data_IF_468204119109
#
_entry.id   IF_468204119109
#
_cell.length_a   1.000
_cell.length_b   1.000
_cell.length_c   1.000
_cell.angle_alpha   90.00
_cell.angle_beta   90.00
_cell.angle_gamma   90.00
#
_symmetry.space_group_name_H-M   'P 1'
#
loop_
_entity.id
_entity.type
_entity.pdbx_description
1 polymer ?
#
# COMPACT_ATOMS: atom_id res chain seq x y z
N UNK A 1 12.64 10.46 14.59
CA UNK A 1 12.70 9.32 14.42
C UNK A 1 11.92 8.23 14.86
N UNK A 2 10.78 7.59 13.55
CA UNK A 2 9.82 7.02 14.14
C UNK A 2 10.32 5.76 14.87
N UNK A 3 9.55 5.50 15.78
CA UNK A 3 9.88 3.88 16.26
C UNK A 3 8.99 2.94 15.70
N UNK A 4 9.15 1.63 15.44
CA UNK A 4 8.78 0.49 15.05
C UNK A 4 7.23 0.05 16.12
N UNK A 5 5.89 0.09 14.95
CA UNK A 5 4.70 0.19 16.05
C UNK A 5 4.04 -1.18 15.86
N UNK A 6 5.11 -2.17 14.58
CA UNK A 6 4.23 -3.48 14.06
C UNK A 6 5.06 -4.45 14.25
N UNK A 7 6.37 -4.36 14.76
CA UNK A 7 7.53 -5.39 15.45
C UNK A 7 6.43 -5.99 16.81
N UNK A 8 7.04 -7.41 16.76
CA UNK A 8 6.17 -8.72 17.47
C UNK A 8 4.60 -8.54 17.42
N UNK A 9 4.01 -7.82 16.78
CA UNK A 9 2.36 -8.09 16.34
C UNK A 9 2.14 -8.19 14.55
N UNK A 10 2.46 -7.67 13.68
CA UNK A 10 2.97 -8.15 12.05
C UNK A 10 3.83 -8.56 11.92
N UNK A 11 5.10 -8.45 12.19
CA UNK A 11 6.39 -9.40 12.32
C UNK A 11 7.32 -9.37 13.20
N UNK A 12 7.78 -10.58 13.12
CA UNK A 12 8.91 -10.49 14.55
C UNK A 12 9.95 -9.70 14.77
N UNK A 13 10.11 -9.37 16.48
CA UNK A 13 10.93 -8.39 16.90
C UNK A 13 12.16 -8.63 16.62
N UNK A 14 12.57 -9.98 16.54
CA UNK A 14 14.11 -10.12 16.41
C UNK A 14 14.75 -9.85 15.10
N UNK A 15 15.58 -9.12 14.78
CA UNK A 15 16.21 -8.75 13.64
C UNK A 15 16.57 -10.19 12.60
N UNK A 16 17.20 -11.66 13.18
CA UNK A 16 17.49 -12.63 12.30
C UNK A 16 16.26 -13.17 12.52
N UNK A 17 15.15 -13.46 13.11
CA UNK A 17 13.71 -13.89 12.76
C UNK A 17 12.86 -13.23 11.32
N UNK A 18 13.02 -12.26 11.59
CA UNK A 18 12.55 -11.47 10.62
C UNK A 18 13.38 -11.56 9.20
N UNK A 19 14.56 -11.43 9.01
CA UNK A 19 15.44 -11.54 7.73
C UNK A 19 14.94 -12.71 6.97
N UNK A 20 15.15 -13.83 8.32
CA UNK A 20 14.51 -15.24 7.73
C UNK A 20 12.95 -15.58 6.81
N UNK A 21 12.10 -14.80 7.88
CA UNK A 21 10.93 -14.54 7.28
C UNK A 21 10.32 -13.90 6.36
N UNK A 22 11.22 -13.02 6.59
CA UNK A 22 10.72 -12.00 4.86
C UNK A 22 11.97 -12.75 3.81
N UNK A 23 12.76 -13.10 3.99
CA UNK A 23 13.23 -14.58 2.84
C UNK A 23 12.72 -15.02 2.20
N UNK A 24 11.92 -15.80 3.12
CA UNK A 24 10.81 -17.10 2.48
C UNK A 24 10.25 -16.73 1.84
N UNK A 25 9.69 -15.52 1.92
CA UNK A 25 8.29 -14.77 0.99
C UNK A 25 8.94 -13.90 -0.17
N UNK A 26 10.37 -13.95 -0.48
CA UNK A 26 11.08 -13.04 -1.55
C UNK A 26 10.95 -14.19 -2.44
N UNK A 27 11.14 -13.56 -3.83
CA UNK A 27 11.31 -14.82 -5.03
C UNK A 27 12.68 -13.63 -5.74
N UNK A 28 13.18 -14.94 -7.02
CA UNK A 28 13.94 -14.33 -7.88
C UNK A 28 13.21 -13.84 -9.10
N UNK A 29 12.38 -12.58 -8.97
CA UNK A 29 12.06 -12.26 -10.12
C UNK A 29 12.19 -10.48 -10.06
N UNK A 30 12.03 -9.79 -11.30
CA UNK A 30 12.84 -8.62 -11.18
C UNK A 30 11.75 -8.21 -12.51
N UNK A 31 10.84 -7.27 -12.34
CA UNK A 31 10.18 -6.83 -13.58
C UNK A 31 10.64 -4.59 -13.89
N UNK A 32 10.43 -4.38 -15.12
CA UNK A 32 10.11 -3.05 -15.12
C UNK A 32 8.65 -2.17 -14.49
N UNK A 33 8.16 -2.67 -13.36
CA UNK A 33 7.15 -1.95 -12.61
C UNK A 33 7.32 -0.80 -12.27
N UNK A 34 6.53 0.04 -12.20
CA UNK A 34 6.63 1.43 -11.70
C UNK A 34 5.67 1.76 -10.28
N UNK A 35 4.48 1.14 -10.19
CA UNK A 35 3.67 1.07 -9.30
C UNK A 35 3.12 0.11 -8.89
N UNK A 36 3.06 -0.42 -7.46
CA UNK A 36 2.08 -2.18 -6.87
C UNK A 36 1.64 -1.98 -5.91
N UNK A 37 0.80 -2.30 -6.24
CA UNK A 37 -0.47 -2.69 -4.67
C UNK A 37 -0.23 -3.44 -4.26
N UNK A 38 0.36 -3.52 -2.20
CA UNK A 38 0.49 -4.55 -2.29
C UNK A 38 0.15 -4.68 -0.12
N UNK A 39 -0.28 -6.00 -0.11
CA UNK A 39 -1.31 -5.89 1.12
C UNK A 39 -0.42 -5.58 2.54
N UNK A 40 -0.69 -5.36 3.53
CA UNK A 40 -0.26 -4.83 4.69
C UNK A 40 -0.91 -5.44 5.93
N UNK A 41 -1.51 -6.88 5.53
CA UNK A 41 -1.47 -7.95 6.92
C UNK A 41 -0.54 -8.62 7.58
N UNK A 42 -0.74 -8.52 8.60
CA UNK A 42 0.88 -9.41 9.30
C UNK A 42 0.81 -10.97 8.68
N UNK A 43 2.25 -10.97 8.77
CA UNK A 43 3.19 -11.92 7.61
C UNK A 43 2.87 -12.77 7.33
N UNK A 44 2.44 -13.59 8.52
CA UNK A 44 1.27 -15.18 8.56
C UNK A 44 -0.12 -15.10 7.36
N UNK A 45 -0.20 -14.12 7.39
CA UNK A 45 -1.72 -13.73 6.02
C UNK A 45 -0.99 -13.64 4.84
N UNK A 46 -0.65 -12.09 4.78
CA UNK A 46 -0.29 -11.70 3.36
C UNK A 46 0.97 -11.21 3.14
N UNK A 47 2.36 -11.97 3.92
CA UNK A 47 3.29 -11.84 3.55
C UNK A 47 4.21 -12.42 2.57
N UNK A 48 3.37 -13.72 1.98
CA UNK A 48 3.50 -14.76 0.93
C UNK A 48 3.33 -13.67 -0.52
N UNK A 49 2.00 -13.08 -0.84
CA UNK A 49 1.90 -12.24 -1.58
C UNK A 49 2.61 -10.52 -1.45
N UNK A 50 3.11 -10.01 -0.20
CA UNK A 50 4.01 -8.72 -0.45
C UNK A 50 5.21 -9.27 -0.52
N UNK A 51 6.30 -10.23 -0.10
CA UNK A 51 7.15 -10.97 -0.44
C UNK A 51 7.52 -11.11 -2.13
N UNK A 52 6.30 -11.60 -2.60
CA UNK A 52 6.07 -11.98 -4.06
C UNK A 52 5.95 -10.28 -5.26
N UNK A 53 5.47 -9.60 -4.94
CA UNK A 53 5.09 -8.09 -4.90
C UNK A 53 5.92 -7.46 -4.98
N UNK A 54 6.97 -7.48 -3.73
CA UNK A 54 7.88 -6.27 -3.82
C UNK A 54 9.38 -6.96 -4.42
N UNK A 55 9.27 -8.57 -4.21
CA UNK A 55 10.26 -9.04 -5.51
C UNK A 55 10.32 -8.53 -6.37
N UNK A 56 9.03 -7.98 -7.51
CA UNK A 56 9.13 -7.51 -9.00
C UNK A 56 10.01 -6.04 -8.34
N UNK A 57 9.82 -5.78 -7.51
CA UNK A 57 10.33 -4.33 -7.62
C UNK A 57 12.04 -4.01 -8.03
N UNK A 58 12.25 -3.19 -9.21
CA UNK A 58 13.64 -3.21 -9.36
C UNK A 58 14.75 -2.45 -8.30
N UNK A 59 15.83 -2.23 -8.08
CA UNK A 59 16.54 -1.07 -7.21
C UNK A 59 15.98 0.15 -7.65
N UNK A 60 15.28 0.53 -6.39
CA UNK A 60 14.86 1.96 -6.89
C UNK A 60 15.94 2.82 -5.93
N UNK A 61 15.89 3.88 -6.10
CA UNK A 61 16.77 4.96 -4.53
C UNK A 61 15.71 5.63 -3.76
N UNK A 62 14.62 6.21 -4.32
CA UNK A 62 13.09 6.84 -3.71
C UNK A 62 11.86 5.86 -3.79
N UNK A 63 11.38 5.61 -3.22
CA UNK A 63 9.59 4.89 -2.87
C UNK A 63 9.18 5.90 -1.87
N UNK A 64 7.70 6.55 -2.56
CA UNK A 64 6.68 6.64 -2.47
C UNK A 64 6.31 5.48 -2.09
N UNK A 65 5.93 5.46 -0.67
CA UNK A 65 4.99 4.66 0.15
C UNK A 65 3.56 5.81 0.59
N UNK A 66 2.54 5.44 -0.33
CA UNK A 66 0.94 5.53 0.19
C UNK A 66 0.33 4.60 0.69
N UNK A 67 0.43 4.84 2.51
CA UNK A 67 -0.44 4.18 3.39
C UNK A 67 -1.91 4.55 3.80
N UNK A 68 -2.47 4.26 4.71
CA UNK A 68 -3.67 4.41 4.67
C UNK A 68 -3.95 4.96 6.26
N UNK A 69 -4.57 5.99 6.88
CA UNK A 69 -4.65 6.30 8.05
C UNK A 69 -5.74 5.87 9.00
N UNK A 70 -5.59 4.72 9.58
CA UNK A 70 -6.22 4.42 10.49
C UNK A 70 -6.52 4.89 11.59
N UNK A 71 -6.04 5.98 12.18
CA UNK A 71 -6.10 6.68 13.18
C UNK A 71 -7.20 8.24 13.21
N UNK A 72 -7.37 8.20 11.63
CA UNK A 72 -8.11 9.72 11.91
C UNK A 72 -7.17 10.68 12.15
N UNK A 73 -6.22 10.76 12.69
CA UNK A 73 -5.59 12.05 12.87
C UNK A 73 -4.85 12.61 11.26
N UNK A 74 -4.63 14.06 11.78
CA UNK A 74 -3.88 14.98 10.75
C UNK A 74 -5.07 15.38 9.74
N UNK A 75 -4.46 16.19 8.91
CA UNK A 75 -5.07 16.19 6.92
C UNK A 75 -5.48 14.95 6.41
N UNK A 76 -6.38 14.73 5.22
CA UNK A 76 -6.25 13.81 4.37
C UNK A 76 -4.88 13.62 3.75
N UNK A 77 -4.26 14.64 3.68
CA UNK A 77 -2.85 13.71 3.28
C UNK A 77 -1.59 14.08 4.02
N UNK A 78 -1.34 13.37 4.95
CA UNK A 78 -0.39 13.69 5.85
C UNK A 78 1.20 12.71 5.29
N UNK A 79 2.44 13.47 5.40
CA UNK A 79 3.52 13.39 5.56
C UNK A 79 4.47 13.30 7.25
N UNK A 80 5.86 12.57 7.04
CA UNK A 80 6.35 12.51 7.87
C UNK A 80 7.22 12.73 7.28
N UNK A 81 8.36 13.41 7.65
CA UNK A 81 9.84 13.59 8.08
C UNK A 81 10.56 13.11 8.60
N UNK A 82 10.09 11.68 9.54
CA UNK A 82 10.97 11.38 10.07
C UNK A 82 11.52 9.69 9.06
N UNK A 83 12.97 9.53 9.79
CA UNK A 83 13.19 8.26 9.43
C UNK A 83 12.58 7.45 10.41
N UNK A 84 12.09 5.80 9.46
CA UNK A 84 11.39 4.67 10.15
C UNK A 84 12.88 3.84 10.87
N UNK A 85 12.59 3.27 12.17
CA UNK A 85 13.06 2.18 12.87
C UNK A 85 12.50 1.30 12.34
N UNK A 86 13.15 0.15 12.02
CA UNK A 86 12.99 -1.50 12.16
C UNK A 86 13.55 -2.42 12.38
N UNK A 87 13.22 -3.56 13.15
CA UNK A 87 14.55 -4.57 13.51
C UNK A 87 15.60 -4.71 12.79
N UNK A 88 15.40 -4.84 11.20
CA UNK A 88 16.58 -4.46 10.45
C UNK A 88 17.48 -2.95 10.40
N UNK A 89 16.88 -2.09 11.26
CA UNK A 89 17.76 -0.89 10.47
C UNK A 89 17.05 0.12 10.52
N UNK A 90 17.28 1.35 9.94
CA UNK A 90 16.66 2.57 9.85
C UNK A 90 16.82 2.75 8.50
N UNK A 91 15.72 3.02 7.89
CA UNK A 91 14.77 3.42 6.60
C UNK A 91 14.69 4.77 6.83
N UNK A 92 15.58 5.45 5.84
CA UNK A 92 15.85 6.88 5.46
C UNK A 92 14.55 7.67 4.55
N UNK A 93 14.05 8.89 5.14
CA UNK A 93 13.03 10.08 4.21
C UNK A 93 13.90 10.02 3.71
N UNK A 94 13.23 10.56 2.46
CA UNK A 94 14.03 11.16 1.64
C UNK A 94 12.75 13.03 1.49
N UNK A 95 13.54 13.69 2.77
CA UNK A 95 12.68 14.44 2.80
C UNK A 95 12.60 15.95 2.16
N UNK A 96 13.83 15.66 0.74
CA UNK A 96 13.80 17.06 -0.53
C UNK A 96 12.49 16.47 -1.01
N UNK A 97 12.44 15.15 -2.01
CA UNK A 97 11.26 14.83 -3.01
C UNK A 97 10.18 14.93 -2.34
N UNK A 98 9.82 14.21 -0.77
CA UNK A 98 8.80 14.57 0.21
C UNK A 98 8.23 16.32 0.12
N UNK A 99 9.20 17.31 0.60
CA UNK A 99 8.76 18.67 0.01
C UNK A 99 8.40 18.81 -1.25
N UNK A 100 9.27 18.14 -2.15
CA UNK A 100 8.80 18.90 -3.74
C UNK A 100 7.28 18.48 -3.95
N UNK A 101 7.51 17.18 -3.21
CA UNK A 101 5.44 16.73 -3.54
C UNK A 101 4.51 17.32 -3.29
N UNK A 102 4.74 17.46 -1.50
CA UNK A 102 4.42 18.65 -0.38
C UNK A 102 3.40 19.57 -1.14
N UNK A 103 4.66 20.63 -1.56
CA UNK A 103 4.53 21.94 -2.26
C UNK A 103 3.25 21.88 -3.49
N UNK A 104 3.69 20.67 -4.30
CA UNK A 104 2.77 20.45 -5.72
C UNK A 104 1.46 20.72 -4.72
N UNK A 105 1.02 19.25 -3.84
CA UNK A 105 -0.08 18.85 -3.43
C UNK A 105 -1.06 20.12 -2.97
N UNK A 106 -0.35 21.17 -2.40
CA UNK A 106 -0.92 22.05 -1.56
C UNK A 106 -0.97 23.15 -2.61
N UNK A 107 -0.34 23.83 -3.36
CA UNK A 107 -0.53 24.67 -4.76
C UNK A 107 -1.74 24.02 -5.80
N UNK A 108 -1.84 22.76 -5.49
CA UNK A 108 -3.32 21.87 -6.20
C UNK A 108 -4.52 21.83 -5.15
N UNK A 109 -4.71 22.72 -4.50
CA UNK A 109 -5.69 23.12 -3.40
C UNK A 109 -6.05 22.14 -2.57
N UNK A 110 -5.22 20.86 -2.07
CA UNK A 110 -5.31 19.71 -1.36
C UNK A 110 -4.91 19.79 0.06
N UNK A 111 -5.62 19.35 1.26
CA UNK A 111 -5.40 19.46 2.16
C UNK A 111 -4.16 18.25 2.85
N UNK A 112 -3.50 19.02 2.99
CA UNK A 112 -1.78 18.45 3.02
C UNK A 112 -1.21 18.97 4.56
N UNK A 113 -0.71 18.05 5.52
CA UNK A 113 0.61 18.47 6.50
C UNK A 113 1.66 17.49 6.29
N UNK A 114 1.84 18.00 7.88
CA UNK A 114 3.09 17.03 8.32
C UNK A 114 2.61 16.67 9.30
N UNK A 115 2.44 15.03 9.56
CA UNK A 115 2.01 14.92 10.89
C UNK A 115 2.58 13.90 11.51
N UNK A 116 3.76 14.09 12.87
CA UNK A 116 4.59 12.45 13.07
C UNK A 116 3.44 12.00 13.74
N UNK A 117 1.94 12.32 14.68
CA UNK A 117 1.51 11.75 15.45
C UNK A 117 0.82 10.78 14.66
N UNK A 118 0.18 11.50 13.62
CA UNK A 118 -0.52 10.09 12.71
C UNK A 118 0.85 9.33 12.15
N UNK A 119 1.70 9.04 11.84
CA UNK A 119 2.62 8.11 11.48
C UNK A 119 2.45 7.40 12.48
N UNK A 120 3.21 7.91 14.12
CA UNK A 120 3.51 6.91 15.30
C UNK A 120 2.71 5.96 15.47
N UNK A 121 1.65 6.08 14.76
CA UNK A 121 0.24 5.23 15.60
C UNK A 121 -0.04 4.14 13.86
N UNK A 122 0.19 4.61 13.16
CA UNK A 122 0.01 3.19 12.03
C UNK A 122 0.88 2.62 11.46
N UNK A 123 0.70 1.41 10.87
CA UNK A 123 1.40 0.61 10.48
C UNK A 123 1.39 -0.21 9.24
N UNK A 124 0.86 0.44 8.38
CA UNK A 124 0.56 -0.05 7.10
C UNK A 124 1.53 0.25 5.85
N UNK A 125 2.33 1.40 6.42
CA UNK A 125 3.73 1.79 5.64
C UNK A 125 4.47 1.16 6.00
N UNK A 126 4.80 0.83 7.74
CA UNK A 126 5.98 0.18 8.26
C UNK A 126 6.01 -1.46 8.48
N UNK A 127 5.24 -2.03 7.94
CA UNK A 127 4.75 -3.17 7.27
C UNK A 127 5.59 -3.83 6.03
N UNK A 128 5.66 -2.59 5.37
CA UNK A 128 6.38 -2.67 4.00
C UNK A 128 7.54 -2.78 3.85
N UNK A 129 8.15 -2.13 5.38
CA UNK A 129 9.93 -1.90 4.95
C UNK A 129 10.45 -2.68 4.93
N UNK A 130 10.37 -3.72 6.33
CA UNK A 130 11.23 -4.64 6.18
C UNK A 130 11.50 -5.55 4.57
N UNK A 131 10.66 -6.18 4.13
CA UNK A 131 10.39 -6.74 2.42
C UNK A 131 11.11 -5.84 1.78
N UNK A 132 11.48 -4.63 1.90
CA UNK A 132 11.90 -3.80 1.35
C UNK A 132 13.39 -3.59 1.21
N UNK A 133 13.39 -3.50 2.72
CA UNK A 133 15.04 -3.73 3.23
C UNK A 133 16.09 -4.97 2.63
N UNK A 134 15.19 -5.91 2.48
CA UNK A 134 16.12 -7.51 2.35
C UNK A 134 15.72 -7.25 0.78
N UNK A 135 14.76 -7.05 -0.15
CA UNK A 135 15.03 -6.86 -1.59
C UNK A 135 15.25 -5.84 -2.51
N UNK A 136 15.98 -5.11 -2.08
CA UNK A 136 16.74 -3.79 -2.41
C UNK A 136 17.93 -3.55 -2.43
N UNK A 137 18.91 -4.03 -3.61
CA UNK A 137 20.43 -4.09 -2.77
C UNK A 137 21.38 -2.55 -3.11
N UNK A 138 20.72 -1.79 -3.30
CA UNK A 138 21.71 -0.23 -3.02
C UNK A 138 20.38 0.23 -1.82
N UNK A 139 20.95 1.06 -1.41
CA UNK A 139 20.51 2.37 -0.47
C UNK A 139 19.15 3.03 -1.16
N UNK A 140 18.06 2.76 -0.51
CA UNK A 140 16.57 3.36 -0.96
C UNK A 140 16.45 4.56 0.44
N UNK A 141 15.76 5.47 -0.15
CA UNK A 141 15.11 6.41 0.63
C UNK A 141 13.26 6.07 0.51
N UNK A 142 12.41 6.23 1.39
CA UNK A 142 11.17 6.78 1.53
C UNK A 142 10.58 7.97 1.51
N UNK A 143 9.20 8.22 1.06
CA UNK A 143 8.51 9.30 0.76
C UNK A 143 7.21 8.65 1.66
N UNK A 144 6.73 8.94 2.89
CA UNK A 144 5.87 8.18 3.36
C UNK A 144 4.67 9.00 3.61
N UNK A 145 3.91 8.92 3.07
CA UNK A 145 2.28 9.60 2.73
C UNK A 145 1.02 8.97 3.37
N UNK A 146 0.63 9.30 3.96
CA UNK A 146 -0.92 8.39 4.47
C UNK A 146 -1.73 9.42 3.87
N UNK A 147 -3.09 8.82 3.85
CA UNK A 147 -4.00 8.82 3.01
C UNK A 147 -5.30 8.74 3.79
N UNK A 148 -6.19 9.79 3.39
CA UNK A 148 -7.85 9.26 4.51
C UNK A 148 -9.01 10.43 3.92
N UNK A 149 -9.99 10.22 3.99
CA UNK A 149 -11.54 10.62 3.28
C UNK A 149 -10.99 11.53 1.91
N UNK A 150 -10.50 11.03 1.22
CA UNK A 150 -10.06 11.43 -0.37
C UNK A 150 -11.69 11.22 -1.27
N UNK A 151 -12.09 12.51 -2.12
CA UNK A 151 -13.32 12.30 -3.43
C UNK A 151 -12.34 12.05 -4.20
N UNK A 152 -13.00 11.53 -5.08
CA UNK A 152 -12.58 10.86 -6.60
C UNK A 152 -11.77 11.92 -6.97
N UNK A 153 -12.25 13.27 -6.72
CA UNK A 153 -11.66 14.61 -7.49
C UNK A 153 -10.16 14.62 -7.24
N UNK A 154 -10.18 14.78 -5.34
CA UNK A 154 -8.78 15.12 -4.73
C UNK A 154 -8.10 13.74 -5.57
N UNK A 155 -8.06 12.44 -4.99
CA UNK A 155 -7.59 11.43 -5.97
C UNK A 155 -6.55 11.22 -7.26
N UNK A 156 -7.79 11.86 -8.20
CA UNK A 156 -7.24 12.90 -9.59
C UNK A 156 -6.23 13.54 -9.42
N UNK A 157 -6.32 14.88 -8.21
CA UNK A 157 -5.54 15.71 -8.68
C UNK A 157 -4.36 15.27 -7.18
N UNK A 158 -4.02 14.41 -7.23
CA UNK A 158 -2.77 13.81 -6.62
C UNK A 158 -2.28 12.65 -7.24
N UNK A 159 -2.85 12.54 -8.40
CA UNK A 159 -2.54 11.25 -9.15
C UNK A 159 -1.56 12.14 -10.33
N UNK A 160 -2.56 13.52 -10.76
CA UNK A 160 -1.67 14.21 -11.91
C UNK A 160 -0.15 15.14 -11.11
N UNK A 161 -0.39 14.95 -9.86
CA UNK A 161 0.91 15.40 -9.42
C UNK A 161 2.01 14.11 -9.12
N UNK A 162 1.28 13.38 -8.78
CA UNK A 162 2.77 12.12 -8.55
C UNK A 162 3.02 11.94 -9.59
N UNK A 163 2.23 11.70 -10.61
CA UNK A 163 2.71 11.08 -11.95
C UNK A 163 4.21 11.90 -12.49
N UNK A 164 4.33 13.12 -12.01
CA UNK A 164 5.05 14.12 -12.56
C UNK A 164 7.08 13.46 -11.51
N UNK A 165 6.50 12.61 -10.73
CA UNK A 165 7.75 12.09 -9.90
C UNK A 165 8.20 10.83 -10.14
N UNK A 166 7.31 10.05 -10.94
CA UNK A 166 7.54 8.67 -11.41
C UNK A 166 8.50 8.72 -12.39
N UNK A 167 9.85 8.92 -12.29
CA UNK A 167 11.20 9.02 -13.30
C UNK A 167 11.82 7.49 -12.97
N UNK A 168 12.74 7.29 -13.51
CA UNK A 168 13.44 6.17 -13.34
C UNK A 168 13.79 5.65 -11.91
N UNK A 169 13.99 6.94 -11.02
CA UNK A 169 14.39 6.52 -9.68
C UNK A 169 13.75 6.08 -8.54
N UNK A 170 12.33 6.27 -9.08
CA UNK A 170 11.34 6.62 -8.64
C UNK A 170 10.28 5.34 -8.19
N UNK A 171 9.73 5.11 -7.60
CA UNK A 171 8.62 3.88 -7.70
C UNK A 171 7.55 4.46 -6.79
N UNK A 172 6.08 4.28 -6.89
CA UNK A 172 4.74 4.10 -6.14
C UNK A 172 4.92 2.86 -5.44
N UNK A 173 4.85 2.55 -3.77
CA UNK A 173 4.29 1.44 -3.38
C UNK A 173 2.99 1.90 -2.79
N UNK A 174 1.72 1.37 -2.73
CA UNK A 174 0.74 1.30 -2.40
C UNK A 174 0.85 0.22 -1.27
N UNK A 175 0.17 0.86 -0.08
CA UNK A 175 0.14 -0.25 1.04
C UNK A 175 -1.38 -0.26 1.43
N UNK A 176 -2.13 -1.19 1.36
CA UNK A 176 -3.48 -1.96 1.60
C UNK A 176 -3.68 -2.91 1.34
N UNK A 177 -4.90 -3.42 2.22
CA UNK A 177 -5.43 -5.05 1.95
C UNK A 177 -6.88 -4.33 1.38
N UNK A 178 -7.60 -5.68 0.59
CA UNK A 178 -8.71 -5.61 -0.24
C UNK A 178 -9.90 -5.66 1.21
N UNK A 179 -11.32 -6.46 0.23
CA UNK A 179 -12.26 -6.21 1.70
C UNK A 179 -12.09 -6.85 3.06
N UNK A 180 -12.47 -6.04 4.17
CA UNK A 180 -12.73 -6.60 5.32
C UNK A 180 -14.16 -7.16 5.56
N UNK A 181 -14.13 -8.51 5.48
CA UNK A 181 -15.66 -9.36 5.31
C UNK A 181 -15.93 -9.64 6.74
N UNK A 182 -17.26 -9.28 7.08
CA UNK A 182 -17.82 -10.43 8.32
C UNK A 182 -18.49 -8.62 9.52
N UNK A 183 -18.83 -9.81 10.38
CA UNK A 183 -19.47 -9.09 11.57
C UNK A 183 -18.82 -8.10 12.33
N UNK A 184 -17.25 -9.08 12.67
CA UNK A 184 -16.34 -8.12 13.33
C UNK A 184 -16.13 -6.69 12.53
N UNK A 185 -16.10 -6.47 11.52
CA UNK A 185 -16.01 -5.35 10.54
C UNK A 185 -17.18 -4.90 10.07
N UNK A 186 -18.21 -5.12 10.56
CA UNK A 186 -19.38 -4.15 9.97
C UNK A 186 -19.78 -4.44 8.76
N UNK A 187 -19.35 -5.59 7.87
CA UNK A 187 -19.27 -5.67 6.91
C UNK A 187 -19.81 -6.84 6.23
N UNK A 188 -21.02 -7.02 5.69
CA UNK A 188 -21.32 -8.15 4.83
C UNK A 188 -22.35 -7.80 4.19
N UNK A 189 -21.57 -7.83 2.60
CA UNK A 189 -22.58 -7.40 1.71
C UNK A 189 -23.85 -8.28 1.46
N UNK A 190 -24.72 -7.98 0.90
CA UNK A 190 -25.86 -9.23 0.86
C UNK A 190 -25.49 -9.76 -0.74
N UNK A 191 -26.00 -11.31 -0.38
CA UNK A 191 -25.78 -12.24 -0.72
C UNK A 191 -24.37 -13.01 -1.20
N UNK A 192 -23.28 -12.10 -0.45
CA UNK A 192 -22.17 -13.00 -0.34
C UNK A 192 -21.62 -13.32 0.63
N UNK A 193 -21.45 -14.88 1.00
CA UNK A 193 -20.97 -15.46 1.99
C UNK A 193 -19.18 -14.89 1.76
N UNK A 194 -18.52 -14.98 3.56
CA UNK A 194 -17.25 -15.02 3.11
C UNK A 194 -16.37 -15.74 2.48
N UNK A 195 -16.89 -17.01 1.87
CA UNK A 195 -16.11 -17.95 1.17
C UNK A 195 -16.16 -17.45 -0.37
N UNK A 196 -17.05 -16.44 -0.62
CA UNK A 196 -17.24 -15.82 -1.76
C UNK A 196 -16.70 -14.57 -2.05
N UNK A 197 -15.99 -14.17 -0.91
CA UNK A 197 -14.78 -12.27 -1.02
C UNK A 197 -14.22 -12.68 -2.19
N UNK A 198 -13.02 -13.84 -2.92
CA UNK A 198 -12.76 -13.70 -3.56
C UNK A 198 -13.45 -13.09 -5.13
N UNK A 199 -14.52 -13.21 -5.07
CA UNK A 199 -15.37 -13.27 -6.46
C UNK A 199 -16.25 -11.67 -6.47
N UNK A 200 -16.44 -10.98 -4.95
CA UNK A 200 -17.00 -10.10 -4.81
C UNK A 200 -15.52 -8.79 -4.95
N UNK A 201 -14.32 -9.39 -4.06
CA UNK A 201 -13.20 -8.47 -4.48
C UNK A 201 -12.33 -8.59 -6.20
N UNK A 202 -12.35 -9.44 -7.27
CA UNK A 202 -12.15 -9.69 -8.26
C UNK A 202 -13.09 -8.41 -8.79
N UNK A 203 -14.58 -8.19 -8.70
CA UNK A 203 -15.39 -7.47 -9.09
C UNK A 203 -14.99 -6.07 -9.33
N UNK A 204 -14.44 -5.80 -8.26
CA UNK A 204 -13.93 -4.78 -7.68
C UNK A 204 -12.06 -4.25 -8.52
N UNK A 205 -11.51 -5.15 -8.46
CA UNK A 205 -9.91 -5.47 -9.23
C UNK A 205 -10.23 -5.17 -11.12
N UNK A 206 -11.44 -5.66 -11.64
CA UNK A 206 -11.74 -5.40 -13.25
C UNK A 206 -11.81 -4.55 -13.20
N UNK A 207 -11.81 -3.59 -12.70
CA UNK A 207 -11.95 -1.91 -13.05
C UNK A 207 -10.55 -1.44 -12.83
N UNK A 208 -9.96 -1.52 -11.79
CA UNK A 208 -8.40 -2.08 -11.64
C UNK A 208 -7.73 -2.09 -13.02
N UNK A 209 -7.87 -3.39 -13.60
CA UNK A 209 -7.30 -3.92 -14.90
C UNK A 209 -7.68 -3.36 -16.19
N UNK A 210 -8.93 -2.99 -16.28
CA UNK A 210 -9.63 -1.99 -17.34
C UNK A 210 -9.03 -0.62 -17.56
N UNK A 211 -8.47 -0.35 -16.23
CA UNK A 211 -7.38 1.28 -16.38
C UNK A 211 -9.08 2.41 -16.20
N UNK A 212 -9.59 1.88 -14.98
CA UNK A 212 -10.75 2.69 -14.87
C UNK A 212 -10.91 3.29 -13.42
N UNK A 213 -10.17 4.09 -12.80
CA UNK A 213 -9.96 4.80 -11.77
C UNK A 213 -11.46 5.12 -10.80
N UNK A 214 -12.25 5.64 -11.67
CA UNK A 214 -13.49 6.06 -11.51
C UNK A 214 -14.38 4.91 -11.07
N UNK A 215 -14.88 3.95 -12.07
CA UNK A 215 -15.12 2.51 -11.35
C UNK A 215 -14.61 1.87 -10.69
N UNK A 216 -13.12 1.94 -10.42
CA UNK A 216 -12.70 1.09 -9.20
C UNK A 216 -13.04 2.29 -8.46
N UNK A 217 -12.90 3.36 -7.79
CA UNK A 217 -13.81 4.08 -7.10
C UNK A 217 -14.86 3.62 -6.43
N UNK A 218 -16.04 3.66 -7.13
CA UNK A 218 -17.17 3.85 -7.27
C UNK A 218 -17.66 2.19 -6.71
N UNK A 219 -16.89 1.57 -6.74
CA UNK A 219 -16.98 0.33 -6.16
C UNK A 219 -16.49 -0.44 -4.81
N UNK A 220 -15.33 0.27 -4.84
CA UNK A 220 -14.19 0.27 -3.94
C UNK A 220 -14.78 1.17 -2.73
N UNK A 221 -15.59 2.33 -2.79
CA UNK A 221 -16.30 3.30 -1.61
C UNK A 221 -17.46 2.67 -1.24
N UNK A 222 -17.89 1.71 -1.28
CA UNK A 222 -18.79 0.75 -0.96
C UNK A 222 -18.09 -0.36 -0.32
N UNK A 223 -17.22 -0.34 -0.46
CA UNK A 223 -16.38 -1.90 0.46
C UNK A 223 -15.99 -1.23 1.47
N UNK A 224 -14.83 -2.36 2.31
CA UNK A 224 -13.94 -2.32 3.31
C UNK A 224 -12.83 -2.12 2.77
N UNK A 225 -12.28 -2.16 2.02
CA UNK A 225 -10.68 -1.61 1.07
C UNK A 225 -10.14 -0.95 2.41
N UNK A 226 -9.19 -0.78 2.60
CA UNK A 226 -8.64 -0.10 3.65
C UNK A 226 -7.14 0.73 2.65
N UNK A 227 -7.04 0.49 1.66
CA UNK A 227 -5.84 1.02 0.53
C UNK A 227 -6.94 1.71 -0.62
N UNK A 228 -8.04 2.04 -0.48
CA UNK A 228 -8.63 2.35 -1.38
C UNK A 228 -7.91 3.55 -2.14
N UNK A 229 -7.40 4.70 -1.36
CA UNK A 229 -7.48 5.63 -1.81
C UNK A 229 -5.88 5.73 -2.92
N UNK A 230 -5.35 4.91 -2.31
CA UNK A 230 -3.48 5.00 -2.98
C UNK A 230 -4.10 4.03 -4.14
N UNK A 231 -4.73 2.93 -4.01
CA UNK A 231 -5.55 2.59 -5.14
C UNK A 231 -5.53 3.23 -6.31
N UNK A 232 -6.93 4.05 -5.94
CA UNK A 232 -7.60 4.66 -7.06
C UNK A 232 -6.44 5.92 -7.63
N UNK A 233 -5.29 6.41 -6.92
CA UNK A 233 -4.20 6.86 -7.49
C UNK A 233 -3.57 6.54 -8.24
N UNK A 234 -3.15 5.04 -7.95
CA UNK A 234 -2.33 4.39 -9.02
C UNK A 234 -3.01 3.98 -10.32
N UNK A 235 -4.90 3.43 -10.31
CA UNK A 235 -4.82 3.06 -11.42
C UNK A 235 -5.17 4.36 -12.68
N UNK A 236 -5.27 5.72 -11.38
CA UNK A 236 -5.48 7.21 -12.27
C UNK A 236 -4.23 7.01 -13.23
N UNK A 237 -2.75 7.26 -12.05
CA UNK A 237 -1.74 7.03 -12.97
C UNK A 237 -1.53 6.04 -14.04
N UNK A 238 -1.65 4.90 -14.06
CA UNK A 238 -2.04 4.62 -14.96
C UNK A 238 -2.71 4.74 -16.19
N UNK A 239 -4.02 5.20 -15.86
CA UNK A 239 -4.98 5.24 -16.82
C UNK A 239 -4.09 6.44 -17.32
N UNK A 240 -3.59 7.14 -16.90
CA UNK A 240 -2.70 8.94 -17.37
C UNK A 240 -1.48 8.59 -18.41
N UNK A 241 -0.76 7.85 -18.06
CA UNK A 241 0.75 7.11 -18.47
C UNK A 241 0.26 5.82 -19.20
N UNK A 242 -0.96 5.31 -19.68
CA UNK A 242 -1.05 3.90 -20.29
C UNK A 242 -0.66 2.80 -20.04
N UNK A 243 -0.42 2.32 -18.35
CA UNK A 243 0.41 1.60 -17.70
C UNK A 243 -0.23 0.04 -17.86
N UNK A 244 0.58 -0.93 -18.49
CA UNK A 244 -0.27 -2.03 -18.39
C UNK A 244 -0.38 -2.38 -16.84
N UNK A 245 -1.70 -2.78 -16.28
CA UNK A 245 -2.38 -3.13 -15.02
C UNK A 245 -2.52 -4.86 -15.27
N UNK A 246 -1.69 -5.27 -14.17
CA UNK A 246 -1.59 -6.77 -14.07
C UNK A 246 -1.88 -7.11 -12.42
N UNK A 247 -3.05 -7.91 -12.30
CA UNK A 247 -2.96 -8.97 -11.00
C UNK A 247 -2.15 -10.01 -10.95
N UNK A 248 -1.37 -9.72 -9.93
CA UNK A 248 -0.20 -11.24 -9.46
C UNK A 248 -0.29 -12.20 -8.73
N UNK A 249 -1.70 -11.64 -7.86
CA UNK A 249 -2.10 -12.98 -7.10
C UNK A 249 -3.41 -12.14 -6.23
N UNK A 250 -4.42 -13.21 -5.81
CA UNK A 250 -5.44 -12.74 -4.97
C UNK A 250 -5.78 -13.88 -3.78
N UNK A 251 -5.97 -13.98 -3.02
CA UNK A 251 -6.56 -14.98 -1.77
C UNK A 251 -7.06 -14.25 -0.77
N UNK A 252 -7.46 -14.81 0.14
CA UNK A 252 -7.93 -14.20 1.31
C UNK A 252 -7.67 -14.83 2.76
N UNK A 253 -7.92 -14.52 4.20
CA UNK A 253 -7.56 -14.75 5.29
C UNK A 253 -7.78 -15.73 5.55
N UNK A 254 -9.00 -16.53 5.01
CA UNK A 254 -10.05 -17.62 5.09
C UNK A 254 -9.50 -19.22 4.26
N UNK A 255 -8.64 -18.30 3.68
CA UNK A 255 -7.64 -19.85 2.45
C UNK A 255 -6.33 -20.78 3.43
N UNK A 256 -5.94 -19.37 4.55
CA UNK A 256 -5.12 -19.43 5.27
C UNK A 256 -5.69 -20.70 6.89
N UNK A 257 -6.61 -19.83 7.25
CA UNK A 257 -7.17 -20.20 8.42
C UNK A 257 -8.40 -21.54 8.51
N UNK A 258 -8.92 -21.10 7.42
CA UNK A 258 -10.19 -22.19 6.78
C UNK A 258 -11.36 -21.49 7.97
N UNK A 259 -11.00 -20.52 7.75
CA UNK A 259 -12.44 -19.85 9.10
C UNK A 259 -13.01 -18.43 7.93
N UNK A 260 -14.12 -18.40 7.43
CA UNK A 260 -14.66 -17.73 7.01
C UNK A 260 -15.99 -17.00 7.24
N UNK A 261 -15.75 -16.92 8.69
CA UNK A 261 -17.04 -15.82 9.20
C UNK A 261 -16.25 -14.27 9.56
N UNK A 262 -15.29 -14.01 9.64
CA UNK A 262 -14.18 -12.64 9.46
C UNK A 262 -13.02 -13.27 8.18
N UNK A 263 -13.12 -12.42 7.37
CA UNK A 263 -12.15 -12.79 6.17
C UNK A 263 -11.96 -11.46 5.81
N UNK A 264 -10.41 -11.15 5.95
CA UNK A 264 -9.83 -10.11 5.03
C UNK A 264 -9.57 -10.73 3.56
N UNK A 265 -9.84 -10.01 2.46
CA UNK A 265 -8.83 -9.94 0.79
C UNK A 265 -7.51 -9.71 1.34
N UNK A 266 -6.94 -10.13 0.37
CA UNK A 266 -5.85 -9.92 -0.08
C UNK A 266 -5.29 -9.75 -1.76
N UNK A 267 -5.69 -8.80 -2.43
CA UNK A 267 -4.95 -8.34 -3.56
C UNK A 267 -3.62 -8.14 -3.97
N UNK A 268 -2.74 -8.37 -5.28
CA UNK A 268 -1.76 -7.85 -5.24
C UNK A 268 -1.55 -7.27 -7.03
N UNK A 269 -1.12 -6.15 -7.28
CA UNK A 269 -1.60 -5.79 -8.19
C UNK A 269 -0.31 -5.00 -8.64
N UNK A 270 -0.17 -4.61 -9.74
CA UNK A 270 1.37 -4.02 -10.40
C UNK A 270 1.01 -3.44 -11.77
N UNK A 271 1.86 -2.45 -12.08
CA UNK A 271 1.26 -1.13 -13.47
C UNK A 271 2.94 -0.87 -14.17
N UNK A 272 3.07 -1.34 -15.15
CA UNK A 272 4.28 -1.20 -16.03
C UNK A 272 4.29 -0.22 -17.54
#
# INVERSE_FOLDING_TARGET
MRKSVADGKFYPEDESELREKVGKYLVSKRENIKIAFCPHAGYAYSGKLAGKIISMIPDKKDIIILGVNHSGLGNKISFSKEDFSTPLGVVKNNNELGHRIFEKLKHADLDVDVNEEAHNVEHSIEVQLPFLQVSQKKEMKIVPILLKDLKYEECEKVAEVLKEFLRESEFILISGDMTHYGPLYNFVPEGIEGKDLDNYDKLILLEALKKDSKGFYHKAEKSTICGIYGSVIGVKIAELLNLDVELVDYYTSGDITKDYENVVGYGGVVMK
#
